data_IF_054183739003
#
_entry.id   IF_054183739003
#
_cell.length_a   1.000
_cell.length_b   1.000
_cell.length_c   1.000
_cell.angle_alpha   90.00
_cell.angle_beta   90.00
_cell.angle_gamma   90.00
#
_symmetry.space_group_name_H-M   'P 1'
#
loop_
_entity.id
_entity.type
_entity.pdbx_description
1 polymer ?
#
# COMPACT_ATOMS: atom_id res chain seq x y z
N UNK A 1 -17.54 31.97 10.73
CA UNK A 1 -17.25 31.38 9.19
C UNK A 1 -16.07 30.86 9.16
N UNK A 2 -15.55 29.77 9.52
CA UNK A 2 -14.54 28.65 9.72
C UNK A 2 -14.11 28.72 8.29
N UNK A 3 -13.16 29.25 7.66
CA UNK A 3 -11.95 28.85 5.68
C UNK A 3 -12.09 27.59 6.27
N UNK A 4 -12.71 26.85 5.38
CA UNK A 4 -12.92 25.55 5.25
C UNK A 4 -11.43 25.11 5.19
N UNK A 5 -10.48 24.59 5.90
CA UNK A 5 -9.14 23.91 5.74
C UNK A 5 -8.64 23.34 4.44
N UNK A 6 -7.97 24.10 3.24
CA UNK A 6 -7.76 23.47 2.35
C UNK A 6 -6.79 22.64 2.57
N UNK A 7 -7.05 21.16 1.80
CA UNK A 7 -6.41 20.04 1.49
C UNK A 7 -5.34 20.39 0.28
N UNK A 8 -5.86 21.47 -0.24
CA UNK A 8 -4.57 21.14 -1.58
C UNK A 8 -3.73 22.63 -1.54
N UNK A 9 -2.33 22.55 -2.11
CA UNK A 9 -1.57 23.80 -2.11
C UNK A 9 -0.74 23.14 -2.75
N UNK A 10 -0.56 24.07 -4.18
CA UNK A 10 0.75 24.25 -5.10
C UNK A 10 1.61 24.77 -4.88
N UNK A 11 2.72 23.59 -4.01
CA UNK A 11 4.02 24.09 -3.67
C UNK A 11 4.52 22.85 -3.35
N UNK A 12 6.19 22.96 -3.44
CA UNK A 12 7.14 21.52 -3.49
C UNK A 12 7.66 21.87 -1.70
N UNK A 13 7.61 20.50 -0.76
CA UNK A 13 8.16 20.49 0.21
C UNK A 13 9.47 19.56 0.30
N UNK A 14 10.65 19.94 0.97
CA UNK A 14 11.21 19.23 0.72
C UNK A 14 12.47 18.99 2.28
N UNK A 15 12.93 17.82 2.74
CA UNK A 15 13.69 18.10 4.35
C UNK A 15 14.72 19.04 4.02
N UNK A 16 15.21 20.00 5.28
CA UNK A 16 15.97 21.07 4.78
C UNK A 16 17.45 19.84 4.93
N UNK A 17 18.39 20.37 4.55
CA UNK A 17 19.80 19.72 4.15
C UNK A 17 20.85 20.27 4.71
N UNK A 18 22.04 19.43 5.31
CA UNK A 18 23.02 19.84 5.96
C UNK A 18 23.04 20.09 7.37
N UNK A 19 23.87 20.67 7.84
CA UNK A 19 24.62 20.16 9.39
C UNK A 19 23.46 21.59 10.47
N UNK A 20 22.69 22.68 9.29
CA UNK A 20 22.49 23.52 9.89
C UNK A 20 20.91 23.37 10.40
N UNK A 21 20.77 23.67 11.81
CA UNK A 21 18.93 23.06 12.35
C UNK A 21 18.41 24.38 12.09
N UNK A 22 16.94 23.81 11.84
CA UNK A 22 16.10 24.94 12.20
C UNK A 22 14.61 25.05 12.80
N UNK A 23 15.40 23.64 13.71
CA UNK A 23 14.48 23.88 15.11
C UNK A 23 15.59 23.77 16.22
N UNK A 24 15.30 23.64 17.41
CA UNK A 24 16.11 24.08 18.67
C UNK A 24 17.60 22.90 19.08
N UNK A 25 16.72 21.77 18.69
CA UNK A 25 17.78 20.38 18.44
C UNK A 25 17.50 19.27 17.46
N UNK A 26 18.68 18.26 17.33
CA UNK A 26 18.39 17.34 16.20
C UNK A 26 17.49 16.47 16.69
N UNK A 27 16.78 16.12 18.08
CA UNK A 27 15.98 15.41 18.45
C UNK A 27 14.26 16.24 17.78
N UNK A 28 14.04 17.63 17.50
CA UNK A 28 13.03 18.35 17.28
C UNK A 28 13.19 18.73 15.40
N UNK A 29 14.48 18.92 15.12
CA UNK A 29 15.09 19.03 13.92
C UNK A 29 14.40 17.51 12.82
N UNK A 30 15.36 16.17 13.73
CA UNK A 30 14.51 15.02 13.06
C UNK A 30 12.99 14.74 12.79
N UNK A 31 12.50 14.97 13.47
CA UNK A 31 10.81 14.80 12.60
C UNK A 31 10.55 16.12 12.13
N UNK A 32 10.86 17.36 12.14
CA UNK A 32 10.75 18.07 11.24
C UNK A 32 10.82 17.59 9.98
N UNK A 33 12.48 17.46 10.18
CA UNK A 33 13.14 16.81 8.54
C UNK A 33 12.14 15.99 7.59
N UNK A 34 11.89 14.90 8.82
CA UNK A 34 10.99 13.46 7.84
C UNK A 34 9.65 13.79 7.85
N UNK A 35 8.76 14.67 8.23
CA UNK A 35 7.14 15.17 7.76
C UNK A 35 7.59 16.06 6.41
N UNK A 36 8.55 16.63 5.92
CA UNK A 36 8.60 17.69 5.17
C UNK A 36 9.34 16.33 4.13
N UNK A 37 9.65 15.14 4.59
CA UNK A 37 10.34 14.24 3.22
C UNK A 37 9.38 13.38 2.81
N UNK A 38 8.59 13.25 3.92
CA UNK A 38 7.32 12.39 3.60
C UNK A 38 6.72 13.24 2.55
N UNK A 39 6.74 13.93 2.17
CA UNK A 39 5.77 15.41 1.34
C UNK A 39 7.00 15.57 0.21
N UNK A 40 8.11 14.89 0.20
CA UNK A 40 9.33 15.19 -0.82
C UNK A 40 8.27 15.20 -2.48
N UNK A 41 8.23 15.34 -3.74
CA UNK A 41 7.66 14.81 -4.70
C UNK A 41 8.74 13.36 -5.61
N UNK A 42 9.80 13.69 -5.27
CA UNK A 42 10.40 12.13 -5.33
C UNK A 42 9.96 11.24 -4.51
N UNK A 43 9.31 11.35 -3.37
CA UNK A 43 8.81 10.13 -2.32
C UNK A 43 7.27 9.97 -2.51
N UNK A 44 6.53 11.11 -2.46
CA UNK A 44 5.18 11.09 -2.03
C UNK A 44 4.39 10.91 -3.44
N UNK A 45 3.30 10.07 -3.26
CA UNK A 45 2.12 9.88 -4.14
C UNK A 45 1.60 10.80 -5.11
N UNK A 46 1.49 11.81 -3.86
CA UNK A 46 0.14 13.16 -4.55
C UNK A 46 0.62 14.31 -2.85
N UNK A 47 1.48 14.81 -2.64
CA UNK A 47 1.84 15.62 -1.84
C UNK A 47 0.91 17.38 -1.65
N UNK A 48 0.86 17.14 -3.06
CA UNK A 48 -0.06 18.84 -2.64
C UNK A 48 -1.15 18.60 -2.45
N UNK A 49 -2.04 17.06 -1.86
CA UNK A 49 -3.01 16.75 -0.98
C UNK A 49 -2.31 16.37 0.07
N UNK A 50 -1.23 16.82 0.62
CA UNK A 50 -0.78 15.76 1.64
C UNK A 50 -0.44 13.94 1.64
N UNK A 51 -1.09 13.48 0.76
CA UNK A 51 -0.89 12.46 0.56
C UNK A 51 0.55 11.36 0.27
N UNK A 52 0.73 10.69 0.54
CA UNK A 52 1.88 10.09 0.76
C UNK A 52 1.94 8.63 0.04
N UNK A 53 1.46 7.85 0.23
CA UNK A 53 0.79 6.56 -0.51
C UNK A 53 -0.40 5.87 0.25
N UNK A 54 -0.33 5.05 -0.26
CA UNK A 54 -1.33 3.62 0.13
C UNK A 54 -3.20 4.69 -0.02
N UNK A 55 -3.95 4.85 -0.94
CA UNK A 55 -4.76 5.46 -1.31
C UNK A 55 -4.80 7.15 -0.70
N UNK A 56 -5.48 7.46 0.15
CA UNK A 56 -5.68 8.80 1.17
C UNK A 56 -4.51 9.27 2.37
N UNK A 57 -3.67 8.09 2.46
CA UNK A 57 -2.84 7.95 3.79
C UNK A 57 -1.87 9.07 3.11
N UNK A 58 -2.41 10.37 4.58
CA UNK A 58 -1.74 11.52 4.84
C UNK A 58 -0.54 11.94 5.88
N UNK A 59 0.13 12.88 5.67
CA UNK A 59 1.72 13.16 6.61
C UNK A 59 1.10 14.53 7.38
N UNK A 60 0.00 14.94 7.01
CA UNK A 60 -0.69 15.83 8.03
C UNK A 60 -2.27 16.09 7.65
N UNK A 61 -3.39 16.41 8.38
CA UNK A 61 -4.71 16.34 8.36
C UNK A 61 -4.81 17.48 6.75
N UNK A 62 -4.44 18.62 7.19
CA UNK A 62 -4.85 19.81 5.90
C UNK A 62 -3.37 20.78 6.12
N UNK A 63 -3.63 21.89 5.68
CA UNK A 63 -2.46 22.58 5.52
C UNK A 63 -2.08 23.43 6.20
N UNK A 64 -3.46 24.14 7.03
CA UNK A 64 -3.40 24.40 8.29
C UNK A 64 -2.46 23.76 9.35
N UNK A 65 -3.16 22.80 10.19
CA UNK A 65 -2.57 21.47 10.57
C UNK A 65 -0.93 21.41 10.02
N UNK A 66 -0.46 20.99 8.85
CA UNK A 66 1.16 20.68 8.81
C UNK A 66 2.01 22.01 8.67
N UNK A 67 1.24 23.75 8.23
CA UNK A 67 1.91 24.85 8.70
C UNK A 67 2.59 25.03 10.19
N UNK A 68 1.25 24.68 11.10
CA UNK A 68 1.10 24.14 12.45
C UNK A 68 2.22 23.37 13.17
N UNK A 69 2.30 22.39 12.58
CA UNK A 69 3.35 21.76 13.12
C UNK A 69 4.67 21.93 13.05
N UNK A 70 4.75 22.12 11.99
CA UNK A 70 6.18 23.00 11.49
C UNK A 70 6.60 23.94 12.25
N UNK A 71 6.06 24.78 12.25
CA UNK A 71 6.05 25.49 13.36
C UNK A 71 6.27 25.56 14.78
N UNK A 72 5.67 24.48 15.11
CA UNK A 72 5.50 23.77 16.36
C UNK A 72 6.84 22.86 16.79
N UNK A 73 7.01 22.28 15.95
CA UNK A 73 8.53 21.63 16.01
C UNK A 73 9.90 22.74 16.09
N UNK A 74 9.53 23.80 15.36
CA UNK A 74 10.99 24.43 15.69
C UNK A 74 11.14 25.09 16.66
N UNK A 75 10.27 25.11 17.70
CA UNK A 75 10.15 26.16 18.74
C UNK A 75 9.82 25.19 19.84
N UNK A 76 9.83 23.85 19.93
CA UNK A 76 9.90 23.17 20.76
C UNK A 76 10.63 22.77 21.54
N UNK A 77 10.99 22.63 23.02
CA UNK A 77 12.32 22.46 23.44
C UNK A 77 12.15 20.87 23.91
N UNK A 78 13.68 20.50 24.21
CA UNK A 78 13.84 19.58 24.72
C UNK A 78 13.59 18.46 26.14
N UNK A 79 12.88 19.08 26.79
CA UNK A 79 12.03 18.84 27.52
C UNK A 79 10.39 19.15 27.38
N UNK A 80 9.71 19.25 26.47
CA UNK A 80 8.95 19.28 25.76
C UNK A 80 8.25 18.03 24.94
N UNK A 81 6.84 17.41 24.81
CA UNK A 81 6.19 17.04 23.80
C UNK A 81 5.11 17.46 23.33
N UNK A 82 4.72 17.46 21.61
CA UNK A 82 4.11 17.72 20.59
C UNK A 82 3.28 16.00 20.69
N UNK A 83 1.69 16.59 20.94
CA UNK A 83 1.01 15.96 20.94
C UNK A 83 -0.15 16.04 19.52
N UNK A 84 0.01 14.80 18.44
CA UNK A 84 -0.47 14.44 17.22
C UNK A 84 -1.84 13.81 17.24
N UNK A 85 -3.13 14.35 17.04
CA UNK A 85 -4.38 13.78 17.14
C UNK A 85 -4.36 13.74 15.45
N UNK A 86 -4.78 12.33 14.60
CA UNK A 86 -5.13 12.51 13.74
C UNK A 86 -4.84 13.68 12.37
N UNK A 87 -3.23 13.61 12.82
CA UNK A 87 -2.40 14.97 11.94
C UNK A 87 -2.57 16.12 12.07
N UNK A 88 -3.09 16.74 13.21
CA UNK A 88 -3.35 17.76 14.00
C UNK A 88 -2.08 18.05 15.14
N UNK A 89 -1.55 18.95 14.70
CA UNK A 89 -1.09 19.73 16.69
C UNK A 89 -2.08 20.09 17.43
N UNK A 90 -2.05 19.27 19.27
CA UNK A 90 -3.73 19.50 19.47
C UNK A 90 -3.04 20.09 20.60
N UNK A 91 -1.59 19.65 21.39
CA UNK A 91 -0.97 20.24 22.52
C UNK A 91 0.48 20.14 22.52
N UNK A 92 0.98 20.91 23.51
CA UNK A 92 2.48 20.20 23.96
C UNK A 92 2.21 20.63 25.62
N UNK A 93 2.98 19.27 25.88
CA UNK A 93 3.58 19.33 27.01
C UNK A 93 4.84 19.36 27.82
N UNK A 94 5.08 19.62 28.79
CA UNK A 94 6.19 20.15 29.68
C UNK A 94 6.30 18.17 30.21
N UNK A 95 7.33 17.12 29.73
CA UNK A 95 7.92 16.19 30.21
C UNK A 95 9.52 16.19 30.58
N UNK A 96 10.17 15.70 29.46
CA UNK A 96 11.74 15.25 30.13
C UNK A 96 12.41 14.81 28.88
N UNK A 97 13.79 15.38 29.06
CA UNK A 97 14.73 14.94 27.50
C UNK A 97 14.50 13.50 27.50
N UNK A 98 15.06 12.69 28.34
CA UNK A 98 14.42 11.09 27.52
C UNK A 98 13.31 10.68 27.00
N UNK A 99 11.94 11.82 26.93
CA UNK A 99 10.71 11.11 26.31
C UNK A 99 10.95 11.39 25.05
N UNK A 100 9.80 10.63 23.99
CA UNK A 100 9.27 11.07 22.75
C UNK A 100 8.89 12.85 23.01
N UNK A 101 9.54 13.12 21.89
CA UNK A 101 9.79 14.75 21.17
C UNK A 101 7.97 14.99 21.04
N UNK A 102 7.49 13.66 20.29
CA UNK A 102 6.42 13.41 19.42
C UNK A 102 5.46 12.30 19.79
N UNK A 103 4.43 12.71 19.94
CA UNK A 103 3.30 11.27 19.84
C UNK A 103 2.08 11.36 18.83
N UNK A 104 1.64 10.39 18.51
CA UNK A 104 1.09 10.61 17.78
C UNK A 104 0.18 9.21 17.98
N UNK A 105 -1.51 9.31 17.50
CA UNK A 105 -2.49 8.65 17.42
C UNK A 105 -3.11 8.93 16.20
N UNK A 106 -3.22 8.24 15.55
CA UNK A 106 -3.82 8.58 13.57
C UNK A 106 -4.99 7.45 13.77
N UNK A 107 -6.04 7.99 13.11
CA UNK A 107 -7.31 7.19 12.68
C UNK A 107 -7.73 6.09 13.46
N UNK A 108 -7.66 5.84 15.27
CA UNK A 108 -8.15 5.48 16.17
C UNK A 108 -9.52 5.71 15.79
N UNK A 109 -10.41 4.61 15.93
CA UNK A 109 -12.10 4.68 15.79
C UNK A 109 -12.31 3.87 16.78
N UNK A 110 -13.48 3.90 17.83
CA UNK A 110 -13.91 2.76 18.49
C UNK A 110 -14.29 1.77 17.88
N UNK A 111 -14.17 0.58 17.62
CA UNK A 111 -14.16 -0.26 17.34
C UNK A 111 -15.25 -0.72 16.72
N UNK A 112 -16.87 -0.06 17.26
CA UNK A 112 -18.12 -0.36 16.70
C UNK A 112 -18.25 0.82 15.65
N UNK A 113 -17.39 1.65 15.45
CA UNK A 113 -17.41 3.29 14.39
C UNK A 113 -15.94 2.66 13.52
N UNK A 114 -15.80 1.44 13.79
CA UNK A 114 -14.02 1.54 13.18
C UNK A 114 -14.16 1.03 11.76
N UNK A 115 -15.03 1.61 10.92
CA UNK A 115 -15.47 1.08 9.57
C UNK A 115 -15.30 2.62 8.32
N UNK A 116 -15.32 2.86 7.30
CA UNK A 116 -14.43 3.64 6.19
C UNK A 116 -15.62 4.77 6.10
N UNK A 117 -17.24 4.33 6.38
CA UNK A 117 -18.39 5.25 6.38
C UNK A 117 -18.17 6.48 7.21
N UNK A 118 -18.19 5.54 8.51
CA UNK A 118 -18.13 6.78 9.55
C UNK A 118 -16.28 7.24 9.52
N UNK A 119 -15.24 7.02 9.22
CA UNK A 119 -14.21 7.31 8.90
C UNK A 119 -14.34 8.96 7.61
N UNK A 120 -15.73 8.27 6.87
CA UNK A 120 -15.38 9.49 5.65
C UNK A 120 -16.19 10.82 6.12
N UNK A 121 -17.02 10.34 6.93
CA UNK A 121 -18.34 11.49 7.67
C UNK A 121 -17.36 12.42 8.53
N UNK A 122 -16.43 11.72 9.32
CA UNK A 122 -15.81 12.63 10.13
C UNK A 122 -14.24 13.39 9.50
N UNK A 123 -14.29 12.85 8.37
CA UNK A 123 -13.31 13.71 7.20
C UNK A 123 -13.87 14.66 6.43
N UNK A 124 -14.94 14.41 6.09
CA UNK A 124 -15.78 15.59 5.90
C UNK A 124 -16.23 16.66 7.26
N UNK A 125 -16.01 16.42 7.83
CA UNK A 125 -15.96 17.40 9.07
C UNK A 125 -14.75 18.07 9.63
N UNK A 126 -13.56 17.29 8.76
CA UNK A 126 -12.30 17.74 8.98
C UNK A 126 -11.69 17.22 10.49
N UNK A 127 -12.44 16.27 10.88
CA UNK A 127 -12.51 15.74 12.06
C UNK A 127 -11.37 14.59 12.28
N UNK A 128 -10.78 13.84 10.81
CA UNK A 128 -10.28 12.66 10.76
C UNK A 128 -8.93 13.18 9.63
N UNK A 129 -8.35 12.00 9.79
CA UNK A 129 -6.96 11.77 8.27
C UNK A 129 -6.89 10.19 9.12
N UNK A 130 -6.34 9.94 7.68
CA UNK A 130 -5.98 8.46 7.44
C UNK A 130 -4.47 8.89 7.17
N UNK A 131 -3.81 7.88 8.26
CA UNK A 131 -2.42 8.04 8.79
C UNK A 131 -1.61 6.65 8.19
N UNK A 132 -2.06 5.87 7.45
CA UNK A 132 -1.36 4.74 7.04
C UNK A 132 -0.94 4.04 7.89
N UNK A 133 0.42 3.66 8.10
CA UNK A 133 1.54 3.01 8.82
C UNK A 133 2.44 4.06 8.54
N UNK A 134 3.63 4.85 8.00
CA UNK A 134 4.49 5.36 8.12
C UNK A 134 4.48 6.98 7.26
N UNK A 135 2.96 7.08 6.72
CA UNK A 135 2.58 8.15 5.99
C UNK A 135 2.22 9.30 7.20
N UNK A 136 1.24 9.05 8.47
CA UNK A 136 0.91 10.26 9.55
C UNK A 136 1.77 9.85 10.92
N UNK A 137 3.36 8.86 10.21
CA UNK A 137 4.42 8.77 11.49
C UNK A 137 5.63 9.40 10.88
N UNK A 138 5.94 9.93 9.72
CA UNK A 138 7.10 10.43 9.33
C UNK A 138 8.17 10.04 8.86
N UNK A 139 8.13 8.73 8.60
CA UNK A 139 9.49 7.53 8.28
C UNK A 139 9.13 6.95 6.88
N UNK A 140 8.37 7.50 5.99
CA UNK A 140 8.40 7.20 4.48
C UNK A 140 9.45 7.39 3.52
N UNK A 141 10.11 6.96 3.15
CA UNK A 141 11.43 6.42 2.59
C UNK A 141 10.97 6.25 0.97
N UNK A 142 9.70 6.35 0.04
CA UNK A 142 9.64 5.98 -0.54
C UNK A 142 9.86 4.26 -1.02
N UNK A 143 9.80 3.88 -2.52
CA UNK A 143 9.15 2.24 -2.69
C UNK A 143 10.20 1.93 -1.73
N UNK A 144 11.46 1.93 -1.70
CA UNK A 144 12.25 1.21 -0.66
C UNK A 144 11.62 0.42 0.41
N UNK A 145 11.30 1.58 0.94
CA UNK A 145 10.49 0.91 2.29
C UNK A 145 9.61 -0.32 2.61
N UNK A 146 9.44 -0.81 0.99
CA UNK A 146 8.74 -1.87 1.15
C UNK A 146 9.36 -2.96 0.25
N UNK A 147 10.63 -2.80 -0.48
CA UNK A 147 11.16 -3.55 -1.44
C UNK A 147 11.54 -4.54 -1.01
N UNK A 148 12.74 -4.62 0.28
CA UNK A 148 12.88 -6.16 0.71
C UNK A 148 12.05 -6.96 1.38
N UNK A 149 10.66 -6.31 2.01
CA UNK A 149 9.68 -7.58 2.43
C UNK A 149 9.09 -8.02 1.23
N UNK A 150 9.24 -7.66 -0.43
CA UNK A 150 8.36 -8.31 -1.47
C UNK A 150 9.57 -8.82 -1.99
N UNK A 151 10.65 -8.21 -1.79
CA UNK A 151 12.13 -9.41 -2.57
C UNK A 151 12.02 -10.73 -1.76
N UNK A 152 11.90 -10.72 -0.29
CA UNK A 152 11.94 -11.87 0.27
C UNK A 152 10.48 -12.52 0.65
N UNK A 153 9.49 -11.96 -0.31
CA UNK A 153 8.31 -12.57 -0.51
C UNK A 153 8.36 -13.70 -1.45
N UNK A 154 9.03 -12.88 -2.40
CA UNK A 154 8.95 -14.06 -3.89
C UNK A 154 10.23 -14.46 -3.69
N UNK A 155 11.23 -14.42 -3.02
CA UNK A 155 11.74 -15.14 -3.17
C UNK A 155 11.79 -16.58 -2.45
N UNK A 156 11.46 -16.21 -1.08
CA UNK A 156 10.46 -17.43 -0.40
C UNK A 156 9.62 -18.32 -1.27
N UNK A 157 8.58 -17.81 -1.72
CA UNK A 157 7.69 -18.07 -2.62
C UNK A 157 8.56 -18.81 -4.14
N UNK A 158 9.41 -19.20 -3.90
CA UNK A 158 10.65 -19.60 -5.21
C UNK A 158 11.16 -20.62 -4.80
N UNK A 159 11.98 -20.78 -3.35
CA UNK A 159 11.98 -22.01 -2.38
C UNK A 159 10.79 -22.49 -2.46
N UNK A 160 9.78 -22.32 -2.14
CA UNK A 160 8.48 -23.57 -1.81
C UNK A 160 8.18 -24.26 -3.11
N UNK A 161 8.17 -22.92 -4.32
CA UNK A 161 7.59 -23.81 -5.83
C UNK A 161 8.34 -23.95 -6.75
N UNK A 162 9.72 -23.58 -6.43
CA UNK A 162 10.52 -23.48 -7.15
C UNK A 162 12.02 -24.01 -7.49
N UNK A 163 12.16 -24.57 -6.58
CA UNK A 163 13.40 -24.75 -5.91
C UNK A 163 14.55 -24.01 -5.62
N UNK A 164 13.76 -22.90 -5.16
CA UNK A 164 14.47 -21.59 -5.16
C UNK A 164 15.04 -20.54 -6.26
N UNK A 165 14.69 -20.92 -7.33
CA UNK A 165 14.77 -20.41 -8.48
C UNK A 165 13.86 -19.95 -9.16
N UNK A 166 13.78 -18.02 -9.58
CA UNK A 166 13.36 -17.85 -10.15
C UNK A 166 13.72 -17.37 -11.49
N UNK A 167 14.57 -17.98 -12.27
CA UNK A 167 15.20 -17.77 -13.60
C UNK A 167 14.23 -18.53 -14.43
N UNK A 168 14.21 -17.52 -15.35
CA UNK A 168 12.69 -18.10 -16.66
C UNK A 168 11.28 -18.18 -16.07
N UNK A 169 11.20 -17.51 -15.09
CA UNK A 169 10.14 -17.59 -14.39
C UNK A 169 9.40 -15.96 -14.22
N UNK A 170 7.78 -15.75 -14.11
CA UNK A 170 7.46 -14.40 -14.56
C UNK A 170 6.06 -14.35 -13.06
N UNK A 171 6.24 -12.98 -12.64
CA UNK A 171 5.26 -12.83 -11.55
C UNK A 171 3.83 -11.70 -12.40
N UNK A 172 2.99 -12.18 -12.14
CA UNK A 172 1.88 -11.42 -12.81
C UNK A 172 1.10 -10.42 -11.42
N UNK A 173 1.06 -8.99 -11.48
CA UNK A 173 0.41 -8.54 -10.17
C UNK A 173 -0.20 -6.86 -11.11
N UNK A 174 -0.48 -6.23 -9.68
CA UNK A 174 -1.13 -5.24 -10.38
C UNK A 174 -1.25 -4.41 -9.28
N UNK A 175 -1.11 -2.60 -9.84
CA UNK A 175 -1.04 -1.52 -8.74
C UNK A 175 0.78 -0.87 -8.39
N UNK A 176 0.74 -0.08 -9.43
CA UNK A 176 2.06 0.86 -9.14
C UNK A 176 1.61 1.87 -8.56
N UNK A 177 1.67 2.14 -7.26
CA UNK A 177 1.28 3.19 -6.68
C UNK A 177 2.85 3.42 -5.80
N UNK A 178 2.76 3.63 -4.03
CA UNK A 178 4.23 4.33 -3.78
C UNK A 178 4.65 2.72 -3.33
N UNK A 179 4.00 1.56 -2.39
CA UNK A 179 4.10 0.67 -2.01
C UNK A 179 4.45 -0.64 -3.47
N UNK A 180 3.39 -0.73 -4.15
CA UNK A 180 3.07 -1.49 -5.22
C UNK A 180 4.02 -1.40 -6.53
N UNK A 181 4.67 -0.55 -6.67
CA UNK A 181 5.93 0.22 -7.26
C UNK A 181 7.09 -0.42 -6.84
N UNK A 182 7.07 -0.89 -6.01
CA UNK A 182 8.20 -2.29 -5.53
C UNK A 182 8.46 -3.86 -5.97
N UNK A 183 7.08 -4.24 -6.91
CA UNK A 183 6.77 -5.56 -6.47
C UNK A 183 7.56 -5.47 -7.75
N UNK A 184 7.68 -4.48 -9.04
CA UNK A 184 8.50 -5.13 -10.59
C UNK A 184 10.02 -5.29 -10.20
N UNK A 185 10.68 -4.18 -9.71
CA UNK A 185 12.15 -4.11 -8.68
C UNK A 185 12.21 -5.60 -7.70
N UNK A 186 11.33 -5.58 -7.26
CA UNK A 186 11.20 -7.11 -6.27
C UNK A 186 11.17 -8.17 -6.82
N UNK A 187 10.90 -8.48 -8.16
CA UNK A 187 10.62 -10.01 -8.74
C UNK A 187 11.78 -9.75 -9.72
N UNK A 188 12.23 -8.87 -10.21
CA UNK A 188 13.67 -8.55 -10.92
C UNK A 188 15.12 -8.97 -9.85
N UNK A 189 14.82 -8.77 -8.88
CA UNK A 189 16.02 -8.76 -8.09
C UNK A 189 16.14 -10.07 -7.30
N UNK A 190 14.80 -10.83 -7.34
CA UNK A 190 14.11 -12.28 -6.85
C UNK A 190 14.86 -13.51 -8.60
N UNK A 191 15.17 -12.67 -9.41
CA UNK A 191 15.51 -13.49 -10.49
C UNK A 191 14.18 -14.05 -11.50
N UNK A 192 13.30 -13.13 -11.16
CA UNK A 192 11.92 -13.30 -12.05
C UNK A 192 11.89 -12.07 -13.13
N UNK A 193 11.07 -12.81 -14.36
CA UNK A 193 10.29 -11.44 -15.04
C UNK A 193 9.37 -10.76 -14.24
N UNK A 194 8.44 -9.87 -14.47
CA UNK A 194 7.14 -9.43 -13.93
C UNK A 194 6.17 -8.94 -14.89
N UNK A 195 5.06 -8.81 -14.62
CA UNK A 195 3.47 -8.30 -15.26
C UNK A 195 3.38 -7.13 -14.54
N UNK A 196 2.77 -6.00 -14.54
CA UNK A 196 2.71 -5.72 -13.51
C UNK A 196 1.22 -4.36 -14.32
N UNK A 197 0.50 -4.67 -13.80
CA UNK A 197 -1.36 -3.94 -14.54
C UNK A 197 -1.38 -2.47 -13.45
N UNK A 198 -1.30 -1.36 -13.98
CA UNK A 198 -1.37 -0.13 -13.45
C UNK A 198 -2.47 0.87 -14.41
N UNK A 199 -3.62 0.91 -13.63
CA UNK A 199 -4.42 2.17 -14.47
C UNK A 199 -4.78 3.48 -14.58
N UNK A 200 -3.31 3.96 -13.76
CA UNK A 200 -3.48 5.50 -14.27
C UNK A 200 -1.51 5.54 -14.82
N UNK A 201 -1.35 5.88 -16.51
CA UNK A 201 -0.11 6.66 -16.81
C UNK A 201 0.81 7.03 -15.98
N UNK A 202 0.34 8.38 -15.30
CA UNK A 202 1.43 8.88 -14.25
C UNK A 202 1.95 8.07 -12.91
N UNK A 203 1.56 7.03 -13.25
CA UNK A 203 2.21 6.14 -11.74
C UNK A 203 2.50 5.25 -12.65
N UNK A 204 2.80 4.86 -13.71
CA UNK A 204 3.73 3.62 -14.39
C UNK A 204 5.42 4.70 -14.93
N UNK A 205 5.16 5.95 -15.08
CA UNK A 205 5.57 6.92 -15.34
C UNK A 205 6.59 7.54 -13.97
N UNK A 206 6.27 7.43 -13.20
CA UNK A 206 7.25 7.68 -11.84
C UNK A 206 7.59 6.73 -11.84
N UNK A 207 7.60 5.25 -11.70
CA UNK A 207 8.36 4.41 -11.60
C UNK A 207 9.50 3.83 -12.67
N UNK A 208 8.87 4.54 -14.11
CA UNK A 208 9.93 4.53 -14.95
C UNK A 208 10.92 5.71 -14.72
N UNK A 209 10.78 6.37 -14.23
CA UNK A 209 11.74 7.80 -13.51
C UNK A 209 12.82 7.16 -12.33
N UNK A 210 11.66 6.01 -11.28
CA UNK A 210 12.66 6.21 -10.23
C UNK A 210 13.31 4.91 -10.34
N UNK A 211 13.47 3.99 -11.76
CA UNK A 211 14.39 2.67 -12.02
C UNK A 211 13.30 1.55 -11.26
N UNK A 212 12.07 1.66 -10.72
CA UNK A 212 11.45 0.60 -10.13
C UNK A 212 10.51 -0.41 -11.30
N UNK A 213 10.55 0.16 -12.48
CA UNK A 213 10.12 -0.86 -13.27
C UNK A 213 11.21 -0.42 -15.00
N UNK A 214 11.00 -1.45 -15.56
CA UNK A 214 12.16 -1.63 -16.64
C UNK A 214 11.82 -0.91 -17.91
N UNK A 215 10.29 -1.21 -18.39
CA UNK A 215 9.91 -0.86 -19.37
C UNK A 215 8.07 -0.84 -19.49
N UNK A 216 7.80 -0.31 -20.70
CA UNK A 216 6.14 -0.29 -20.31
C UNK A 216 5.76 -0.86 -21.59
N UNK A 217 4.66 -1.86 -21.89
CA UNK A 217 4.27 -2.81 -23.11
C UNK A 217 3.09 -1.00 -23.50
N UNK A 218 2.90 -1.66 -25.44
CA UNK A 218 2.02 -0.84 -26.27
C UNK A 218 0.51 -1.35 -25.56
N UNK A 219 0.72 -2.81 -25.45
CA UNK A 219 -0.84 -3.86 -25.10
C UNK A 219 -0.09 -5.21 -24.20
N UNK A 220 -1.39 -5.76 -24.22
CA UNK A 220 -1.47 -6.92 -23.73
C UNK A 220 -0.85 -7.91 -24.86
N UNK A 221 -0.63 -7.76 -25.62
CA UNK A 221 0.09 -9.17 -26.95
C UNK A 221 1.46 -8.74 -27.08
N UNK A 222 2.05 -7.38 -26.57
CA UNK A 222 3.21 -7.14 -26.83
C UNK A 222 3.72 -7.32 -25.55
N UNK A 223 3.07 -7.00 -23.91
CA UNK A 223 3.49 -7.33 -22.96
C UNK A 223 3.47 -8.94 -22.92
N UNK A 224 2.72 -9.85 -23.75
CA UNK A 224 3.03 -11.19 -22.94
C UNK A 224 4.18 -11.69 -24.46
N UNK A 225 4.71 -11.00 -25.27
CA UNK A 225 5.39 -11.95 -26.22
C UNK A 225 6.92 -11.25 -25.45
N UNK A 226 6.69 -9.91 -24.88
CA UNK A 226 8.50 -9.85 -24.69
C UNK A 226 8.35 -10.72 -23.05
N UNK A 227 7.19 -10.95 -22.24
CA UNK A 227 7.36 -11.71 -20.81
C UNK A 227 7.97 -13.00 -21.62
N UNK A 228 7.08 -13.64 -22.43
CA UNK A 228 7.95 -14.95 -23.26
C UNK A 228 9.29 -14.83 -24.01
N UNK A 229 9.95 -14.14 -24.28
CA UNK A 229 11.52 -13.23 -24.79
C UNK A 229 12.42 -13.77 -23.60
N UNK A 230 11.89 -12.64 -22.53
CA UNK A 230 12.64 -12.76 -21.68
C UNK A 230 12.82 -14.01 -20.70
N UNK A 231 11.67 -13.94 -20.47
CA UNK A 231 11.85 -15.65 -19.95
C UNK A 231 12.33 -17.08 -20.76
N UNK A 232 12.29 -16.57 -22.03
CA UNK A 232 13.62 -18.14 -22.47
C UNK A 232 14.66 -17.97 -22.51
N UNK A 233 15.41 -16.34 -22.49
CA UNK A 233 16.59 -16.22 -22.42
C UNK A 233 16.94 -16.26 -20.81
N UNK A 234 16.49 -16.67 -19.90
CA UNK A 234 16.48 -16.50 -18.38
C UNK A 234 16.95 -15.20 -17.98
N UNK A 235 16.92 -13.82 -18.29
CA UNK A 235 16.56 -12.77 -18.05
C UNK A 235 15.31 -12.97 -16.90
N UNK A 236 15.48 -11.61 -16.39
CA UNK A 236 14.43 -11.11 -14.66
C UNK A 236 14.50 -9.29 -15.70
N UNK A 237 13.65 -8.91 -16.38
CA UNK A 237 12.83 -7.38 -16.86
C UNK A 237 11.55 -7.40 -16.25
N UNK A 238 11.16 -6.54 -15.76
CA UNK A 238 10.09 -5.98 -15.39
C UNK A 238 9.04 -5.30 -15.79
N UNK A 239 8.29 -5.44 -16.73
CA UNK A 239 6.90 -4.60 -17.84
C UNK A 239 6.22 -4.24 -17.15
N UNK A 240 5.51 -2.83 -17.68
CA UNK A 240 4.10 -2.39 -16.47
C UNK A 240 3.44 -2.14 -17.83
N UNK A 241 2.40 -2.73 -17.82
CA UNK A 241 1.08 -2.95 -18.55
C UNK A 241 -0.16 -1.91 -18.16
N UNK A 242 -0.18 -0.71 -18.82
CA UNK A 242 -1.65 0.66 -18.77
C UNK A 242 -2.83 -0.73 -19.08
N UNK A 243 -3.74 -0.21 -18.08
CA UNK A 243 -4.90 -0.95 -17.76
C UNK A 243 -5.70 -1.54 -16.98
N UNK A 244 -6.70 -2.33 -16.46
CA UNK A 244 -7.69 -2.57 -15.73
C UNK A 244 -7.60 -3.75 -15.05
N UNK A 245 -7.05 -4.07 -14.14
CA UNK A 245 -6.62 -5.36 -13.64
C UNK A 245 -7.67 -6.34 -13.19
N UNK A 246 -9.09 -5.91 -13.42
CA UNK A 246 -9.94 -6.41 -13.01
C UNK A 246 -10.80 -7.34 -14.56
N UNK A 247 -9.90 -6.47 -15.75
CA UNK A 247 -10.36 -6.51 -17.00
C UNK A 247 -8.62 -7.45 -17.08
N UNK A 248 -7.68 -7.35 -17.10
CA UNK A 248 -6.74 -8.02 -17.82
C UNK A 248 -6.29 -9.58 -17.14
N UNK A 249 -6.60 -9.52 -15.82
CA UNK A 249 -6.67 -10.56 -15.28
C UNK A 249 -7.41 -11.98 -15.78
N UNK A 250 -8.97 -11.72 -15.44
CA UNK A 250 -10.04 -12.61 -16.46
C UNK A 250 -9.62 -12.89 -17.72
N UNK A 251 -8.72 -11.61 -18.92
CA UNK A 251 -8.47 -11.77 -20.05
C UNK A 251 -7.21 -13.10 -20.09
N UNK A 252 -6.39 -12.91 -19.25
CA UNK A 252 -5.30 -14.19 -19.33
C UNK A 252 -5.85 -15.48 -18.65
N UNK A 253 -6.78 -15.28 -18.10
CA UNK A 253 -7.23 -16.51 -17.39
C UNK A 253 -7.96 -17.47 -18.76
N UNK A 254 -8.90 -16.92 -19.55
CA UNK A 254 -9.58 -17.20 -20.66
C UNK A 254 -8.67 -17.60 -21.71
N UNK A 255 -7.21 -16.51 -22.17
CA UNK A 255 -6.31 -16.98 -22.99
C UNK A 255 -5.66 -18.50 -22.83
N UNK A 256 -5.82 -18.97 -21.07
CA UNK A 256 -4.61 -19.80 -20.55
C UNK A 256 -3.30 -19.59 -20.73
N UNK A 257 -3.32 -18.24 -20.39
CA UNK A 257 -1.82 -17.70 -20.37
C UNK A 257 -1.44 -18.53 -18.39
N UNK A 258 -0.40 -18.91 -18.40
CA UNK A 258 -0.03 -19.25 -17.30
C UNK A 258 1.46 -18.40 -16.45
N UNK A 259 0.87 -17.47 -15.79
CA UNK A 259 2.06 -17.05 -14.81
C UNK A 259 2.59 -18.00 -13.69
N UNK A 260 3.95 -17.94 -13.76
CA UNK A 260 4.51 -18.57 -12.52
C UNK A 260 4.34 -18.23 -10.70
N UNK A 261 3.63 -17.07 -10.82
CA UNK A 261 3.19 -16.58 -9.82
C UNK A 261 2.21 -15.24 -9.69
N UNK A 262 1.29 -15.46 -8.95
CA UNK A 262 0.14 -13.92 -8.94
C UNK A 262 0.07 -13.77 -7.71
N UNK A 263 -0.38 -12.10 -7.60
CA UNK A 263 -0.47 -11.42 -6.78
C UNK A 263 -1.39 -10.41 -6.83
N UNK A 264 -1.48 -9.06 -6.30
CA UNK A 264 -2.30 -7.68 -6.34
C UNK A 264 -1.38 -7.13 -5.02
N UNK A 265 -1.34 -5.68 -5.44
CA UNK A 265 -0.84 -4.88 -4.29
C UNK A 265 -2.10 -3.17 -5.02
N UNK A 266 -2.77 -3.51 -5.71
CA UNK A 266 -4.04 -2.33 -5.87
C UNK A 266 -4.31 -1.67 -4.40
N UNK A 267 -4.21 -0.46 -4.02
CA UNK A 267 -5.39 -0.16 -3.20
C UNK A 267 -6.95 -0.23 -2.59
N UNK A 268 -6.75 -1.57 -2.79
CA UNK A 268 -8.00 -2.41 -2.47
C UNK A 268 -8.51 -2.15 -0.97
N UNK A 269 -7.70 -1.79 -0.32
CA UNK A 269 -8.35 -1.73 1.20
C UNK A 269 -9.04 0.06 1.05
N UNK A 270 -8.77 0.50 0.59
CA UNK A 270 -9.64 2.08 0.29
C UNK A 270 -10.66 2.03 -1.26
N UNK A 271 -11.75 1.12 -0.99
CA UNK A 271 -12.25 1.17 -2.20
C UNK A 271 -13.11 2.49 -3.29
N UNK A 272 -13.58 3.29 -1.97
CA UNK A 272 -13.89 4.83 -2.70
C UNK A 272 -13.02 5.49 -3.46
N UNK A 273 -11.31 5.49 -3.22
CA UNK A 273 -10.05 6.10 -3.48
C UNK A 273 -9.35 5.36 -3.63
N UNK A 274 -8.93 4.06 -3.72
CA UNK A 274 -8.10 3.60 -4.57
C UNK A 274 -8.26 2.22 -5.33
N UNK A 275 -9.36 2.10 -5.78
CA UNK A 275 -9.49 0.71 -6.65
C UNK A 275 -10.70 1.27 -7.75
N UNK A 276 -9.96 1.25 -9.10
CA UNK A 276 -10.47 1.53 -10.48
C UNK A 276 -11.76 0.37 -10.55
N UNK A 277 -13.07 0.68 -10.58
CA UNK A 277 -13.87 0.07 -11.25
C UNK A 277 -14.27 -0.12 -12.87
N UNK A 278 -14.60 -1.36 -13.32
CA UNK A 278 -14.65 -1.84 -14.71
C UNK A 278 -15.41 -0.63 -15.28
N UNK A 279 -14.82 -0.46 -16.88
CA UNK A 279 -15.74 0.62 -17.51
C UNK A 279 -15.53 2.11 -16.78
N UNK A 280 -14.65 2.62 -16.67
CA UNK A 280 -14.73 3.46 -15.42
C UNK A 280 -13.17 4.20 -16.28
N UNK A 281 -12.83 5.71 -16.66
CA UNK A 281 -11.61 6.25 -16.20
C UNK A 281 -11.17 6.42 -14.49
N UNK A 282 -10.07 6.82 -14.72
CA UNK A 282 -9.62 7.51 -13.40
C UNK A 282 -10.14 8.45 -12.99
N UNK A 283 -10.08 9.76 -13.67
CA UNK A 283 -10.81 10.76 -13.47
C UNK A 283 -12.67 10.83 -13.74
N UNK A 284 -13.39 10.09 -13.94
CA UNK A 284 -14.60 9.73 -13.78
C UNK A 284 -14.57 8.60 -12.10
N UNK A 285 -13.92 8.24 -11.85
CA UNK A 285 -14.02 7.21 -10.55
C UNK A 285 -13.59 8.58 -9.44
N UNK A 286 -12.60 9.48 -9.75
CA UNK A 286 -12.67 10.40 -8.92
C UNK A 286 -13.63 11.37 -8.66
N UNK A 287 -14.53 11.81 -9.88
CA UNK A 287 -15.43 12.94 -9.81
C UNK A 287 -16.79 11.97 -9.49
N UNK A 288 -17.08 10.99 -9.19
CA UNK A 288 -18.15 10.19 -9.27
C UNK A 288 -18.04 9.25 -7.90
N UNK A 289 -16.92 8.89 -6.61
CA UNK A 289 -16.46 8.90 -5.64
C UNK A 289 -16.58 10.42 -4.56
N UNK A 290 -16.73 11.78 -5.03
CA UNK A 290 -17.42 12.89 -4.24
C UNK A 290 -19.24 12.93 -4.76
N UNK A 291 -19.63 12.62 -5.87
CA UNK A 291 -21.30 13.15 -6.18
C UNK A 291 -21.86 11.15 -5.66
N UNK A 292 -21.58 10.39 -5.82
CA UNK A 292 -22.28 9.13 -5.89
C UNK A 292 -21.24 8.09 -5.06
N UNK A 293 -21.09 8.64 -3.77
CA UNK A 293 -19.96 7.63 -2.95
C UNK A 293 -20.06 5.96 -2.60
N UNK A 294 -21.26 5.98 -2.66
CA UNK A 294 -21.98 4.67 -1.93
C UNK A 294 -21.81 3.86 -3.41
N UNK A 295 -22.52 4.54 -4.30
CA UNK A 295 -22.73 3.46 -5.94
C UNK A 295 -21.20 3.27 -5.98
N UNK A 296 -19.99 4.04 -6.37
CA UNK A 296 -18.64 3.65 -6.75
C UNK A 296 -17.71 2.86 -5.43
N UNK A 297 -18.21 3.28 -4.41
CA UNK A 297 -18.05 2.13 -3.43
C UNK A 297 -18.35 0.53 -4.14
N UNK A 298 -19.43 0.57 -4.49
CA UNK A 298 -20.23 -1.00 -4.74
C UNK A 298 -19.70 -1.29 -6.13
N UNK A 299 -19.55 -0.38 -7.09
CA UNK A 299 -19.00 -0.58 -8.64
C UNK A 299 -17.12 -0.96 -8.14
N UNK A 300 -16.36 -0.60 -7.00
CA UNK A 300 -15.20 -0.91 -6.71
C UNK A 300 -14.94 -2.57 -6.14
N UNK A 301 -16.00 -2.61 -5.54
CA UNK A 301 -16.13 -3.84 -4.76
C UNK A 301 -16.58 -4.93 -5.74
N UNK A 302 -17.43 -4.91 -6.41
CA UNK A 302 -18.06 -5.74 -7.38
C UNK A 302 -16.49 -5.81 -8.61
N UNK A 303 -16.05 -5.25 -8.89
CA UNK A 303 -14.59 -5.16 -9.44
C UNK A 303 -13.51 -5.91 -9.23
N UNK A 304 -13.31 -5.48 -7.98
CA UNK A 304 -12.66 -6.74 -7.04
C UNK A 304 -12.55 -8.25 -6.92
N UNK A 305 -14.10 -7.90 -7.06
CA UNK A 305 -14.63 -9.54 -7.12
C UNK A 305 -14.59 -10.42 -8.47
N UNK A 306 -14.46 -9.83 -9.27
CA UNK A 306 -13.93 -10.37 -10.72
C UNK A 306 -12.59 -10.44 -10.81
N UNK A 307 -11.84 -9.59 -10.23
CA UNK A 307 -10.51 -9.74 -9.88
C UNK A 307 -9.82 -10.50 -9.17
N UNK A 308 -10.42 -10.99 -7.81
CA UNK A 308 -10.57 -12.22 -7.21
C UNK A 308 -10.60 -13.62 -7.70
N UNK A 309 -11.96 -13.69 -8.68
CA UNK A 309 -11.77 -14.50 -9.23
C UNK A 309 -11.16 -14.92 -10.03
N UNK A 310 -10.69 -14.03 -11.03
CA UNK A 310 -9.46 -14.44 -12.23
C UNK A 310 -8.02 -15.17 -11.12
N UNK A 311 -7.85 -14.13 -9.75
CA UNK A 311 -6.52 -14.82 -9.21
C UNK A 311 -7.07 -16.40 -8.26
N UNK A 312 -8.12 -16.54 -8.42
CA UNK A 312 -9.01 -18.06 -7.94
C UNK A 312 -8.65 -18.85 -9.22
N UNK A 313 -9.03 -18.38 -10.20
CA UNK A 313 -8.85 -19.38 -11.58
C UNK A 313 -7.26 -19.41 -11.60
N UNK A 314 -6.57 -18.76 -11.61
CA UNK A 314 -5.34 -19.34 -11.63
C UNK A 314 -4.29 -20.74 -10.81
N UNK A 315 -5.09 -20.22 -9.44
CA UNK A 315 -4.75 -20.81 -8.16
C UNK A 315 -5.40 -22.63 -8.68
N UNK A 316 -6.27 -22.19 -9.25
CA UNK A 316 -6.91 -23.66 -9.35
C UNK A 316 -6.22 -24.52 -10.84
N UNK A 317 -5.28 -24.21 -11.41
CA UNK A 317 -4.65 -24.20 -12.74
C UNK A 317 -3.21 -24.64 -11.48
N UNK A 318 -3.24 -24.68 -10.39
CA UNK A 318 -1.88 -24.84 -9.39
C UNK A 318 -0.68 -23.82 -9.55
N UNK A 319 -0.88 -22.57 -9.93
CA UNK A 319 0.05 -21.27 -9.63
C UNK A 319 -0.29 -20.99 -8.48
N UNK A 320 1.11 -20.49 -7.92
CA UNK A 320 1.13 -19.70 -6.27
C UNK A 320 0.51 -18.49 -6.78
N UNK A 321 -0.59 -18.45 -5.43
CA UNK A 321 -1.57 -17.14 -5.80
C UNK A 321 -1.63 -16.81 -4.06
N UNK A 322 -1.21 -15.24 -4.12
CA UNK A 322 -1.03 -15.25 -2.21
C UNK A 322 -1.82 -13.94 -2.52
N UNK A 323 -2.60 -13.52 -1.61
CA UNK A 323 -2.91 -12.00 -1.18
C UNK A 323 -1.76 -10.90 -0.34
N UNK A 324 -1.27 -9.73 -1.13
CA UNK A 324 -0.46 -8.73 -0.62
C UNK A 324 -0.47 -7.58 0.36
N UNK A 325 -1.51 -8.24 1.13
CA UNK A 325 -1.83 -7.21 1.89
C UNK A 325 -2.88 -5.83 2.42
N UNK A 326 -3.46 -5.93 1.02
CA UNK A 326 -4.71 -4.85 0.81
C UNK A 326 -5.92 -5.11 0.70
N UNK A 327 -5.93 -6.18 1.57
CA UNK A 327 -7.18 -6.63 1.97
C UNK A 327 -8.77 -6.91 0.75
N UNK A 328 -7.92 -7.33 -0.78
CA UNK A 328 -8.74 -7.85 -1.71
C UNK A 328 -9.87 -8.72 -1.65
N UNK A 329 -9.16 -9.86 -0.42
CA UNK A 329 -10.35 -10.94 -0.50
C UNK A 329 -11.66 -10.95 0.54
N UNK A 330 -11.24 -9.71 1.62
CA UNK A 330 -12.34 -9.10 2.43
C UNK A 330 -13.66 -8.57 1.19
N UNK A 331 -12.89 -7.32 0.86
CA UNK A 331 -13.85 -6.31 -0.13
C UNK A 331 -14.84 -8.12 -1.02
N UNK A 332 -14.23 -8.87 -1.96
CA UNK A 332 -14.77 -9.59 -2.74
C UNK A 332 -15.76 -10.44 -1.73
N UNK A 333 -15.24 -10.67 -0.47
CA UNK A 333 -16.17 -11.49 0.35
C UNK A 333 -17.44 -10.74 0.64
N UNK A 334 -17.36 -9.35 0.84
CA UNK A 334 -18.46 -9.10 1.30
C UNK A 334 -19.73 -8.54 -0.05
N UNK A 335 -19.23 -8.85 -1.28
CA UNK A 335 -20.03 -8.85 -2.59
C UNK A 335 -20.35 -10.23 -2.89
N UNK A 336 -20.50 -11.29 -1.39
CA UNK A 336 -22.07 -12.52 -1.55
C UNK A 336 -20.62 -13.34 -1.76
N UNK A 337 -19.65 -13.36 -2.41
CA UNK A 337 -18.63 -14.68 -2.95
C UNK A 337 -17.80 -15.54 -1.73
N UNK A 338 -19.44 -16.11 -0.89
CA UNK A 338 -18.89 -17.31 0.50
C UNK A 338 -18.09 -18.26 0.23
N UNK A 339 -17.93 -18.69 -0.85
CA UNK A 339 -17.37 -19.98 -0.78
C UNK A 339 -15.27 -19.87 -0.93
N UNK A 340 -14.79 -18.37 -0.99
CA UNK A 340 -13.89 -18.29 -1.30
C UNK A 340 -12.41 -17.12 -0.32
N UNK A 341 -13.15 -18.34 0.99
CA UNK A 341 -12.10 -17.89 2.40
C UNK A 341 -11.72 -18.74 3.05
N UNK A 342 -11.82 -20.05 2.32
CA UNK A 342 -10.86 -21.24 3.48
C UNK A 342 -9.79 -20.48 3.71
N UNK A 343 -8.85 -21.05 4.27
CA UNK A 343 -6.98 -20.28 4.23
C UNK A 343 -6.53 -21.15 3.09
N UNK A 344 -7.11 -22.03 2.72
CA UNK A 344 -6.63 -22.74 1.69
C UNK A 344 -7.07 -21.68 0.24
N UNK A 345 -7.76 -20.93 0.33
CA UNK A 345 -8.15 -19.75 -1.05
C UNK A 345 -7.50 -19.07 -1.57
N UNK A 346 -6.42 -18.35 -0.44
CA UNK A 346 -5.37 -17.30 -1.25
C UNK A 346 -4.28 -17.40 -0.19
N UNK A 347 -3.32 -17.81 0.20
CA UNK A 347 -2.42 -17.80 1.45
C UNK A 347 -2.00 -16.21 1.76
N UNK A 348 -2.01 -15.65 2.73
CA UNK A 348 -1.51 -14.36 3.30
C UNK A 348 0.14 -14.62 2.88
N UNK A 349 0.62 -13.80 2.86
CA UNK A 349 2.44 -13.61 2.28
C UNK A 349 2.97 -14.02 4.27
N UNK A 350 2.76 -15.45 4.07
CA UNK A 350 3.27 -16.48 5.21
C UNK A 350 4.44 -16.68 5.50
N UNK A 351 5.38 -15.88 4.43
CA UNK A 351 6.59 -16.41 4.02
C UNK A 351 7.56 -15.40 4.84
N UNK A 352 6.82 -14.24 5.45
CA UNK A 352 7.40 -13.24 6.63
C UNK A 352 7.16 -14.01 7.84
N UNK A 353 5.99 -15.04 8.40
CA UNK A 353 6.38 -15.11 9.29
C UNK A 353 7.44 -16.03 9.87
N UNK A 354 8.34 -16.51 8.91
CA UNK A 354 9.13 -17.69 8.92
C UNK A 354 10.78 -17.00 9.64
N UNK A 355 10.63 -15.97 8.99
CA UNK A 355 11.15 -14.70 9.07
C UNK A 355 11.78 -13.84 10.44
N UNK A 356 10.26 -14.07 10.70
CA UNK A 356 10.38 -13.25 12.14
C UNK A 356 10.63 -13.87 13.31
N UNK A 357 10.53 -15.33 13.00
CA UNK A 357 11.23 -16.47 14.48
C UNK A 357 11.98 -16.30 15.02
N UNK A 358 12.99 -15.66 14.18
CA UNK A 358 14.67 -15.56 14.31
C UNK A 358 14.72 -14.06 15.46
N UNK A 359 13.44 -13.61 15.77
CA UNK A 359 13.80 -12.50 16.10
C UNK A 359 13.52 -12.63 17.59
N UNK A 360 14.15 -12.40 18.78
CA UNK A 360 14.03 -12.45 20.64
C UNK A 360 13.35 -11.70 20.85
N UNK A 361 11.84 -11.47 20.26
CA UNK A 361 10.88 -10.78 21.12
C UNK A 361 9.63 -11.70 21.37
N UNK A 362 9.06 -11.54 22.15
CA UNK A 362 8.00 -11.83 22.90
C UNK A 362 6.51 -11.45 22.45
N UNK A 363 6.25 -11.87 20.90
CA UNK A 363 5.31 -10.82 20.53
C UNK A 363 3.91 -11.69 21.07
N UNK A 364 3.27 -11.30 22.41
CA UNK A 364 2.08 -11.46 22.81
C UNK A 364 0.78 -12.20 22.37
N UNK A 365 0.44 -13.00 22.82
CA UNK A 365 -0.85 -13.39 22.85
C UNK A 365 -2.07 -13.17 22.00
N UNK A 366 -1.92 -12.25 20.83
CA UNK A 366 -3.14 -12.02 20.43
C UNK A 366 -2.95 -12.71 19.35
N UNK A 367 -2.28 -13.58 18.30
CA UNK A 367 -1.91 -14.18 17.19
C UNK A 367 -2.92 -15.51 17.38
N UNK A 368 -2.82 -16.33 18.82
CA UNK A 368 -2.76 -17.75 18.72
C UNK A 368 -4.39 -17.99 18.94
N UNK A 369 -5.48 -17.35 18.88
CA UNK A 369 -6.90 -18.13 18.98
C UNK A 369 -8.05 -17.74 17.57
N UNK A 370 -7.70 -17.68 16.73
CA UNK A 370 -8.63 -17.65 15.35
C UNK A 370 -8.33 -18.72 14.61
N UNK A 371 -7.87 -19.73 14.79
CA UNK A 371 -8.03 -20.97 14.07
C UNK A 371 -8.43 -22.16 14.64
N UNK A 372 -9.46 -22.66 14.58
CA UNK A 372 -10.68 -23.67 15.36
C UNK A 372 -9.84 -24.97 15.46
N UNK A 373 -10.74 -25.34 16.87
CA UNK A 373 -10.86 -26.48 17.54
C UNK A 373 -10.27 -27.56 16.89
N UNK A 374 -8.92 -28.30 17.47
CA UNK A 374 -8.80 -29.56 17.41
C UNK A 374 -10.08 -30.45 18.20
N UNK A 375 -10.21 -31.30 17.74
CA UNK A 375 -11.10 -32.51 18.16
C UNK A 375 -10.42 -33.36 19.45
N UNK A 376 -10.84 -33.33 20.55
CA UNK A 376 -10.15 -33.76 21.66
C UNK A 376 -10.35 -35.61 21.30
N UNK A 377 -9.30 -36.29 20.92
CA UNK A 377 -9.39 -37.58 20.53
C UNK A 377 -8.80 -38.25 22.49
N UNK A 378 -10.12 -38.80 22.51
CA UNK A 378 -10.00 -40.08 24.01
C UNK A 378 -9.41 -41.01 23.50
N UNK A 379 -8.01 -41.41 24.47
CA UNK A 379 -7.51 -42.89 24.56
C UNK A 379 -7.45 -43.00 25.77
N UNK A 380 -8.00 -43.94 26.65
CA UNK A 380 -7.67 -44.19 27.76
C UNK A 380 -6.83 -43.65 29.05
#
# INVERSE_FOLDING_TARGET
MSKQATRFRDVEIRAPRGTKLNAKSWFTEAPLRMLMNNLDPDVAENPKELVVYGGIGRAARNWECYDKIVETLKQLNDDETLLIQSGKPVGVFKTHDNAPRVLIANSNLVPHWANWEHFNELDAQGLAMYGQMTAGSWIYIGSQGIVQGTYETFVEAGRQHYNGSLRGRWVLTAGLGGMGGAQPLAATLAGACSLNIECQQSRIDFRLRTGYVDEQASDLDDALARIARYTAKGEAVSIALHGNAAEILPELVRRGVRPDMVTDQTSAHDPLNGYLPLGMSWEDYRARAQSHPVETINAAKSSMAEHVKAMLAFRQQGIPTFDYGNNIRQMAKEMGWKTLLTSQALFPPIFVRCSAGDWPIPLGGAFRRSAGYLPYRRES
#
